data_IF_143453972370
#
_entry.id   IF_143453972370
#
_cell.length_a   1.000
_cell.length_b   1.000
_cell.length_c   1.000
_cell.angle_alpha   90.00
_cell.angle_beta   90.00
_cell.angle_gamma   90.00
#
_symmetry.space_group_name_H-M   'P 1'
#
loop_
_entity.id
_entity.type
_entity.pdbx_description
1 polymer ?
#
# COMPACT_ATOMS: atom_id res chain seq x y z
N UNK A 1 4.34 6.96 -23.45
CA UNK A 1 4.35 8.14 -23.65
C UNK A 1 3.65 9.36 -23.35
N UNK A 2 3.97 10.55 -23.16
CA UNK A 2 3.01 11.63 -22.30
C UNK A 2 3.33 12.33 -23.37
N UNK A 3 3.28 12.54 -24.47
CA UNK A 3 3.23 13.70 -25.87
C UNK A 3 1.73 13.71 -26.35
N UNK A 4 1.57 12.52 -27.16
CA UNK A 4 0.10 11.85 -27.31
C UNK A 4 -0.44 12.56 -26.36
N UNK A 5 -0.89 11.87 -25.26
CA UNK A 5 -1.97 12.62 -24.74
C UNK A 5 -2.14 13.95 -24.44
N UNK A 6 -1.14 14.61 -24.13
CA UNK A 6 -1.12 15.96 -24.08
C UNK A 6 -1.88 16.92 -25.68
N UNK A 7 -1.10 16.66 -26.29
CA UNK A 7 -1.87 16.73 -28.14
C UNK A 7 -2.80 16.53 -28.38
N UNK A 8 -3.81 15.52 -27.85
CA UNK A 8 -4.78 15.07 -27.85
C UNK A 8 -5.72 15.86 -26.50
N UNK A 9 -5.14 16.22 -25.57
CA UNK A 9 -5.48 16.95 -24.34
C UNK A 9 -5.86 18.68 -25.00
N UNK A 10 -4.77 18.74 -25.56
CA UNK A 10 -4.71 20.30 -26.04
C UNK A 10 -5.29 20.71 -27.04
N UNK A 11 -5.86 19.71 -28.11
CA UNK A 11 -7.36 19.78 -29.17
C UNK A 11 -8.06 20.06 -28.40
N UNK A 12 -8.65 19.52 -27.66
CA UNK A 12 -10.00 19.31 -27.06
C UNK A 12 -10.04 20.10 -26.06
N UNK A 13 -9.07 20.38 -24.94
CA UNK A 13 -9.52 21.01 -23.92
C UNK A 13 -9.73 22.72 -23.96
N UNK A 14 -8.19 22.89 -24.67
CA UNK A 14 -7.35 24.10 -25.33
C UNK A 14 -8.43 24.43 -26.59
N UNK A 15 -8.22 24.38 -27.44
CA UNK A 15 -8.59 24.63 -28.61
C UNK A 15 -9.56 24.46 -29.10
N UNK A 16 -10.92 23.34 -28.60
CA UNK A 16 -11.75 22.83 -28.67
C UNK A 16 -12.85 23.45 -27.56
N UNK A 17 -12.39 24.23 -26.52
CA UNK A 17 -12.70 24.75 -25.46
C UNK A 17 -13.41 24.27 -24.75
N UNK A 18 -13.23 23.03 -24.03
CA UNK A 18 -13.88 21.98 -23.52
C UNK A 18 -13.21 21.93 -22.03
N UNK A 19 -13.94 23.06 -20.93
CA UNK A 19 -13.98 23.21 -19.60
C UNK A 19 -13.00 22.03 -18.98
N UNK A 20 -13.93 21.11 -19.19
CA UNK A 20 -14.22 19.66 -18.47
C UNK A 20 -12.75 18.92 -18.31
N UNK A 21 -11.69 19.38 -18.92
CA UNK A 21 -10.71 18.43 -19.57
C UNK A 21 -9.36 19.49 -19.39
N UNK A 22 -9.90 20.87 -19.35
CA UNK A 22 -8.72 21.87 -18.87
C UNK A 22 -7.97 21.46 -17.57
N UNK A 23 -8.25 21.06 -16.62
CA UNK A 23 -7.94 20.75 -15.30
C UNK A 23 -6.73 19.57 -15.52
N UNK A 24 -7.20 18.43 -16.29
CA UNK A 24 -6.73 17.06 -16.42
C UNK A 24 -5.10 17.77 -17.47
N UNK A 25 -5.49 18.32 -18.84
CA UNK A 25 -4.45 19.16 -19.33
C UNK A 25 -3.47 19.84 -18.53
N UNK A 26 -3.62 20.88 -17.46
CA UNK A 26 -2.84 21.42 -16.87
C UNK A 26 -1.97 20.66 -16.20
N UNK A 27 -2.71 19.56 -15.47
CA UNK A 27 -1.73 18.62 -14.78
C UNK A 27 -0.84 17.56 -15.19
N UNK A 28 -1.60 17.50 -17.33
CA UNK A 28 -0.15 16.56 -17.63
C UNK A 28 0.61 17.85 -18.26
N UNK A 29 0.58 18.58 -18.78
CA UNK A 29 1.66 20.03 -18.43
C UNK A 29 2.57 19.71 -17.00
N UNK A 30 2.03 20.03 -16.31
CA UNK A 30 2.63 19.52 -15.25
C UNK A 30 3.58 18.82 -14.88
N UNK A 31 3.20 17.50 -15.32
CA UNK A 31 3.86 16.23 -15.45
C UNK A 31 4.73 16.54 -15.92
N UNK A 32 4.65 16.14 -17.39
CA UNK A 32 5.39 16.74 -18.88
C UNK A 32 6.70 17.61 -18.41
N UNK A 33 6.71 18.50 -17.78
CA UNK A 33 7.81 19.32 -17.49
C UNK A 33 8.71 18.76 -16.01
N UNK A 34 7.85 18.08 -14.77
CA UNK A 34 8.46 17.32 -14.12
C UNK A 34 9.42 15.89 -15.08
N UNK A 35 8.84 14.96 -15.32
CA UNK A 35 9.08 14.26 -15.83
C UNK A 35 10.14 14.28 -17.01
N UNK A 36 10.38 15.31 -18.30
CA UNK A 36 11.19 15.79 -19.13
C UNK A 36 12.37 16.72 -19.04
N UNK A 37 11.37 18.07 -18.33
CA UNK A 37 12.31 19.27 -18.57
C UNK A 37 13.59 18.75 -17.25
N UNK A 38 12.99 18.39 -16.09
CA UNK A 38 13.71 18.41 -14.53
C UNK A 38 14.57 16.64 -15.00
N UNK A 39 13.55 15.66 -15.83
CA UNK A 39 14.39 14.53 -15.88
C UNK A 39 14.33 13.79 -14.23
N UNK A 40 13.41 13.83 -13.56
CA UNK A 40 12.73 13.16 -12.10
C UNK A 40 11.51 12.40 -12.42
N UNK A 41 11.61 11.04 -11.74
CA UNK A 41 10.51 10.29 -11.81
C UNK A 41 9.22 11.02 -10.81
N UNK A 42 8.09 11.06 -11.34
CA UNK A 42 6.86 10.91 -11.03
C UNK A 42 6.78 10.57 -9.53
N UNK A 43 7.15 9.53 -8.93
CA UNK A 43 7.52 8.77 -7.17
C UNK A 43 8.20 9.81 -6.90
N UNK A 44 9.04 10.75 -7.17
CA UNK A 44 9.94 11.30 -6.00
C UNK A 44 9.76 12.91 -5.87
N UNK A 45 8.16 13.02 -6.28
CA UNK A 45 7.28 14.20 -5.53
C UNK A 45 6.95 13.85 -4.69
N UNK A 46 6.37 14.35 -3.76
CA UNK A 46 5.87 13.97 -2.63
C UNK A 46 4.37 14.74 -2.25
N UNK A 47 4.04 15.71 -2.53
CA UNK A 47 3.15 17.05 -2.33
C UNK A 47 2.26 16.61 -3.54
N UNK A 48 1.51 15.76 -4.48
CA UNK A 48 0.68 15.61 -5.47
C UNK A 48 -0.73 15.53 -3.92
N UNK A 49 -1.81 16.41 -4.76
CA UNK A 49 -3.55 16.09 -4.84
C UNK A 49 -4.00 15.46 -5.19
N UNK A 50 -5.37 15.32 -4.71
CA UNK A 50 -6.27 14.00 -5.18
C UNK A 50 -6.54 13.99 -6.48
N UNK A 51 -6.82 15.45 -7.03
CA UNK A 51 -7.01 15.21 -8.41
C UNK A 51 -6.09 14.82 -8.88
N UNK A 52 -4.82 15.26 -8.94
CA UNK A 52 -3.36 15.15 -9.51
C UNK A 52 -3.09 13.26 -9.31
N UNK A 53 -3.60 12.78 -8.77
CA UNK A 53 -3.47 11.22 -8.38
C UNK A 53 -4.26 10.93 -8.79
N UNK A 54 -5.52 11.42 -9.32
CA UNK A 54 -6.85 10.66 -10.27
C UNK A 54 -6.32 10.75 -11.77
N UNK A 55 -5.42 11.70 -11.87
CA UNK A 55 -4.99 11.58 -13.55
C UNK A 55 -4.09 10.86 -13.40
N UNK A 56 -3.05 10.55 -12.80
CA UNK A 56 -1.64 9.80 -12.29
C UNK A 56 -2.51 8.36 -12.66
N UNK A 57 -3.53 7.48 -12.23
CA UNK A 57 -4.29 6.88 -11.67
C UNK A 57 -4.97 6.19 -13.46
N UNK A 58 -5.43 7.56 -13.61
CA UNK A 58 -5.89 7.01 -15.71
C UNK A 58 -4.85 6.75 -16.62
N UNK A 59 -3.74 7.29 -16.32
CA UNK A 59 -2.95 6.73 -17.24
C UNK A 59 -1.92 6.18 -16.91
N UNK A 60 -1.48 5.93 -15.77
CA UNK A 60 -0.59 4.80 -14.79
C UNK A 60 0.87 4.59 -15.63
N UNK A 61 1.66 5.76 -15.37
CA UNK A 61 2.68 6.42 -15.89
C UNK A 61 3.46 5.57 -15.31
N UNK A 62 4.82 4.53 -15.73
CA UNK A 62 5.86 4.15 -15.37
C UNK A 62 6.41 4.50 -13.71
N UNK A 63 6.89 5.55 -14.48
CA UNK A 63 7.69 6.87 -13.19
C UNK A 63 6.79 6.72 -11.97
N UNK A 64 5.40 6.80 -12.01
CA UNK A 64 4.61 6.77 -11.12
C UNK A 64 4.76 5.40 -10.30
N UNK A 65 5.08 4.46 -10.49
CA UNK A 65 5.47 3.36 -9.60
C UNK A 65 6.06 2.95 -8.66
N UNK A 66 6.07 2.69 -7.70
CA UNK A 66 7.32 2.89 -6.24
C UNK A 66 8.50 1.83 -7.19
N UNK A 67 9.49 1.90 -6.43
CA UNK A 67 10.62 1.10 -7.29
C UNK A 67 11.27 0.67 -6.01
N UNK A 68 11.82 -0.92 -6.02
CA UNK A 68 12.88 -1.16 -4.60
C UNK A 68 14.15 -1.26 -5.38
N UNK A 69 15.21 -1.41 -5.23
CA UNK A 69 16.81 -1.20 -5.95
C UNK A 69 17.51 -2.64 -5.35
N UNK A 70 17.42 -3.96 -5.70
CA UNK A 70 18.04 -5.03 -5.42
C UNK A 70 20.12 -4.96 -6.10
N UNK A 71 20.46 -4.87 -5.09
CA UNK A 71 21.67 -4.86 -5.41
C UNK A 71 22.40 -6.49 -5.37
N UNK A 72 22.57 -6.88 -6.30
CA UNK A 72 23.42 -8.46 -6.59
C UNK A 72 24.71 -8.16 -6.31
N UNK A 73 25.39 -8.62 -5.14
CA UNK A 73 26.77 -9.08 -4.87
C UNK A 73 27.05 -10.47 -4.85
N UNK A 74 28.62 -10.87 -4.79
CA UNK A 74 29.30 -11.60 -4.37
C UNK A 74 28.99 -12.00 -3.14
N UNK A 75 29.14 -13.19 -2.76
CA UNK A 75 28.89 -13.64 -1.35
C UNK A 75 29.75 -13.41 -0.36
N UNK A 76 31.30 -13.22 -1.17
CA UNK A 76 32.14 -12.89 0.08
C UNK A 76 31.82 -11.08 -0.14
N UNK A 77 31.45 -9.93 -0.57
CA UNK A 77 31.33 -9.10 -0.64
C UNK A 77 29.83 -8.95 0.36
N UNK A 78 29.18 -9.60 0.17
CA UNK A 78 27.77 -9.50 1.10
C UNK A 78 28.05 -10.05 3.20
N UNK A 79 28.70 -10.44 2.49
CA UNK A 79 29.33 -10.95 3.98
C UNK A 79 30.12 -9.60 4.63
N UNK A 80 30.97 -9.25 3.89
CA UNK A 80 32.12 -8.29 4.18
C UNK A 80 31.69 -6.67 4.65
N UNK A 81 30.34 -6.84 3.87
CA UNK A 81 29.04 -5.73 3.93
C UNK A 81 30.34 -4.53 3.48
N UNK A 82 30.51 -4.76 2.41
CA UNK A 82 31.75 -3.90 1.70
C UNK A 82 31.58 -4.49 0.31
N UNK A 83 31.27 -3.17 -1.01
CA UNK A 83 31.87 -3.54 -1.99
C UNK A 83 31.91 -2.19 -3.12
N UNK A 84 32.55 -1.93 -3.71
CA UNK A 84 33.28 -1.32 -4.49
C UNK A 84 31.99 -0.02 -4.95
N UNK A 85 30.74 0.00 -5.19
CA UNK A 85 29.80 0.23 -5.75
C UNK A 85 28.53 0.72 -4.59
N UNK A 86 28.43 -0.27 -3.58
CA UNK A 86 28.17 0.31 -2.39
C UNK A 86 28.19 1.62 -2.15
N UNK A 87 29.33 2.13 -1.72
CA UNK A 87 29.65 3.21 -1.37
C UNK A 87 29.08 4.56 -2.31
N UNK A 88 28.49 4.18 -3.73
CA UNK A 88 27.86 5.20 -4.50
C UNK A 88 26.21 5.18 -4.15
N UNK A 89 25.49 4.04 -3.99
CA UNK A 89 24.71 3.30 -3.34
C UNK A 89 24.11 4.13 -1.64
N UNK A 90 24.93 4.03 -1.10
CA UNK A 90 24.85 4.02 0.44
C UNK A 90 24.98 5.69 1.05
N UNK A 91 24.84 6.63 -0.37
CA UNK A 91 24.91 8.08 0.44
C UNK A 91 23.24 8.34 0.85
N UNK A 92 22.39 7.14 0.28
CA UNK A 92 20.77 6.90 0.91
C UNK A 92 20.09 5.84 1.68
N UNK A 93 21.18 6.48 3.05
CA UNK A 93 20.41 5.84 3.91
C UNK A 93 20.72 4.33 4.26
N UNK A 94 20.75 3.33 5.66
CA UNK A 94 21.21 2.54 6.46
C UNK A 94 21.60 1.05 5.66
N UNK A 95 22.57 0.78 6.73
CA UNK A 95 22.64 -0.41 7.36
C UNK A 95 23.42 -0.95 8.10
N UNK A 96 23.30 -1.07 9.64
CA UNK A 96 24.26 -1.27 10.47
C UNK A 96 23.54 -2.51 11.11
N UNK A 97 24.39 -3.79 11.80
CA UNK A 97 24.27 -4.49 12.35
C UNK A 97 23.40 -5.42 11.92
N UNK A 98 23.51 -6.87 11.29
CA UNK A 98 23.77 -8.17 11.81
C UNK A 98 24.68 -8.72 10.90
N UNK A 99 24.88 -10.55 12.02
CA UNK A 99 25.50 -11.62 11.19
C UNK A 99 24.76 -11.88 10.08
N UNK A 100 24.80 -12.50 9.49
CA UNK A 100 24.50 -12.25 7.98
C UNK A 100 23.38 -13.63 7.98
N UNK A 101 21.78 -12.87 7.43
CA UNK A 101 20.73 -13.38 7.21
C UNK A 101 20.86 -13.80 5.67
N UNK A 102 19.64 -14.10 5.27
CA UNK A 102 19.13 -14.11 4.07
C UNK A 102 18.18 -12.99 3.96
N UNK A 103 18.59 -12.33 2.68
CA UNK A 103 17.99 -11.11 2.35
C UNK A 103 16.63 -10.86 1.76
N UNK A 104 16.52 -12.13 1.38
CA UNK A 104 14.97 -12.30 0.95
C UNK A 104 13.24 -11.79 1.83
N UNK A 105 13.76 -12.35 3.24
CA UNK A 105 12.72 -11.91 4.11
C UNK A 105 12.34 -10.47 4.00
N UNK A 106 13.78 -9.60 3.79
CA UNK A 106 13.79 -8.17 3.68
C UNK A 106 13.11 -7.43 1.82
N UNK A 107 13.32 -8.24 0.96
CA UNK A 107 13.14 -8.32 -0.22
C UNK A 107 11.69 -8.14 -0.25
N UNK A 108 11.00 -9.13 0.33
CA UNK A 108 9.59 -9.85 -0.01
C UNK A 108 8.64 -8.41 1.07
N UNK A 109 9.47 -8.09 2.24
CA UNK A 109 8.65 -7.34 3.34
C UNK A 109 8.68 -5.70 2.39
N UNK A 110 9.89 -5.43 1.82
CA UNK A 110 9.93 -4.27 1.70
C UNK A 110 9.34 -3.95 -0.10
N UNK A 111 9.08 -4.96 -0.98
CA UNK A 111 7.91 -5.30 -1.94
C UNK A 111 6.84 -4.84 -1.31
N UNK A 112 6.05 -5.70 -0.47
CA UNK A 112 4.58 -5.51 0.19
C UNK A 112 4.48 -4.07 0.64
N UNK A 113 5.29 -3.39 1.61
CA UNK A 113 5.08 -2.06 1.78
C UNK A 113 5.22 -1.06 0.82
N UNK A 114 6.19 -1.45 0.00
CA UNK A 114 6.30 -0.84 -1.85
C UNK A 114 4.66 -0.49 -2.49
N UNK A 115 4.01 -1.42 -2.27
CA UNK A 115 2.59 -1.54 -2.83
C UNK A 115 1.57 -0.98 -1.84
N UNK A 116 1.90 -0.46 -0.96
CA UNK A 116 1.38 -0.35 0.43
C UNK A 116 0.64 -0.83 0.61
N UNK A 117 0.90 -2.33 0.77
CA UNK A 117 0.03 -3.36 0.86
C UNK A 117 0.40 -3.88 2.82
N UNK A 118 -0.62 -4.19 3.57
CA UNK A 118 -0.42 -4.65 4.68
C UNK A 118 -1.25 -6.07 5.14
N UNK A 119 -1.17 -6.71 5.90
CA UNK A 119 -1.91 -7.32 6.62
C UNK A 119 -2.85 -7.51 7.80
N UNK A 120 -4.06 -8.25 7.78
CA UNK A 120 -4.93 -8.29 9.37
C UNK A 120 -4.81 -10.24 9.45
N UNK A 121 -4.84 -10.67 10.39
CA UNK A 121 -5.05 -12.38 10.77
C UNK A 121 -6.43 -12.18 11.51
N UNK A 122 -7.26 -13.95 10.65
CA UNK A 122 -8.02 -14.48 11.81
C UNK A 122 -7.57 -15.54 12.50
N UNK A 123 -7.76 -15.63 13.65
CA UNK A 123 -7.65 -16.62 14.42
C UNK A 123 -7.94 -17.40 15.46
N UNK A 124 -7.90 -18.93 15.12
CA UNK A 124 -9.07 -19.95 15.90
C UNK A 124 -8.50 -21.13 15.80
N UNK A 125 -9.16 -22.12 16.28
CA UNK A 125 -8.27 -23.46 16.96
C UNK A 125 -7.95 -24.62 15.17
N UNK A 126 -8.80 -23.64 14.18
CA UNK A 126 -8.85 -25.20 13.59
C UNK A 126 -7.89 -24.14 12.07
N UNK A 127 -7.68 -22.88 12.38
CA UNK A 127 -6.84 -21.82 10.98
C UNK A 127 -6.28 -20.46 11.75
N UNK A 128 -5.52 -20.33 11.10
CA UNK A 128 -4.92 -19.15 11.22
C UNK A 128 -4.31 -18.51 9.86
N UNK A 129 -4.85 -17.25 9.52
CA UNK A 129 -4.81 -16.56 8.14
C UNK A 129 -4.40 -15.38 8.10
N UNK A 130 -3.96 -15.14 7.54
CA UNK A 130 -3.47 -13.32 7.23
C UNK A 130 -4.04 -12.94 5.87
N UNK A 131 -5.00 -12.13 6.01
CA UNK A 131 -5.86 -11.26 4.74
C UNK A 131 -4.67 -10.38 4.33
N UNK A 132 -4.17 -9.92 3.25
CA UNK A 132 -3.47 -9.34 2.74
C UNK A 132 -4.58 -7.95 1.92
N UNK A 133 -4.50 -6.73 2.83
CA UNK A 133 -4.90 -5.48 2.64
C UNK A 133 -4.04 -4.04 1.81
N UNK A 134 -4.65 -3.26 1.56
CA UNK A 134 -4.18 -1.72 1.84
C UNK A 134 -4.40 -0.90 2.51
N UNK A 135 -3.27 0.27 3.29
CA UNK A 135 -3.37 0.95 4.06
C UNK A 135 -4.52 1.69 3.99
N UNK A 136 -4.92 1.76 4.92
CA UNK A 136 -6.44 2.71 5.18
C UNK A 136 -7.58 1.99 4.49
N UNK A 137 -7.56 0.75 4.50
CA UNK A 137 -8.54 -0.58 4.20
C UNK A 137 -9.72 -0.30 5.86
N UNK A 138 -10.25 -0.07 5.66
CA UNK A 138 -11.93 -0.29 6.56
C UNK A 138 -12.20 -1.24 6.77
N UNK A 139 -12.36 -1.62 8.65
CA UNK A 139 -13.05 -2.96 9.09
C UNK A 139 -13.95 -3.82 7.99
N UNK A 140 -15.16 -2.70 8.11
CA UNK A 140 -15.73 -3.45 6.35
C UNK A 140 -14.84 -4.10 5.42
N UNK A 141 -14.66 -3.67 4.69
CA UNK A 141 -13.60 -3.83 3.47
C UNK A 141 -12.83 -4.95 3.83
N UNK A 142 -12.08 -4.80 4.76
CA UNK A 142 -11.64 -5.90 5.29
C UNK A 142 -12.20 -7.03 5.72
N UNK A 143 -12.94 -6.93 6.20
CA UNK A 143 -14.33 -8.30 6.55
C UNK A 143 -14.65 -8.83 4.99
N UNK A 144 -14.90 -7.91 3.77
CA UNK A 144 -15.53 -8.25 2.35
C UNK A 144 -13.89 -9.06 1.74
N UNK A 145 -13.18 -9.08 2.53
CA UNK A 145 -11.36 -10.09 1.74
C UNK A 145 -11.98 -11.51 2.78
N UNK A 146 -12.56 -11.73 3.40
CA UNK A 146 -12.95 -13.39 4.21
C UNK A 146 -13.98 -13.49 3.36
N UNK A 147 -15.55 -13.21 3.26
CA UNK A 147 -16.27 -12.96 2.20
C UNK A 147 -17.11 -11.66 1.67
N UNK A 148 -17.51 -11.78 0.57
CA UNK A 148 -18.20 -10.62 0.26
C UNK A 148 -19.64 -10.06 1.06
N UNK A 149 -20.23 -11.45 1.38
CA UNK A 149 -21.57 -10.55 2.45
C UNK A 149 -21.02 -10.27 3.93
N UNK A 150 -19.84 -10.85 3.82
CA UNK A 150 -19.30 -9.90 5.33
C UNK A 150 -19.06 -8.11 5.66
N UNK A 151 -18.67 -7.40 4.13
CA UNK A 151 -19.06 -6.23 3.78
C UNK A 151 -19.83 -5.79 3.87
N UNK A 152 -21.37 -5.96 2.75
CA UNK A 152 -22.43 -5.41 2.87
C UNK A 152 -23.11 -5.57 4.15
N UNK A 153 -23.10 -7.08 5.24
CA UNK A 153 -23.84 -7.08 5.74
C UNK A 153 -23.10 -6.85 7.46
N UNK A 154 -21.70 -5.80 7.48
CA UNK A 154 -21.14 -5.18 8.39
C UNK A 154 -21.41 -4.65 9.60
N UNK A 155 -21.46 -5.45 10.46
CA UNK A 155 -21.73 -4.49 12.23
C UNK A 155 -20.65 -4.26 12.70
N UNK A 156 -19.82 -5.09 13.64
CA UNK A 156 -19.17 -4.77 13.83
C UNK A 156 -17.92 -5.72 13.92
N UNK A 157 -16.71 -5.46 14.19
CA UNK A 157 -15.70 -6.28 14.68
C UNK A 157 -15.07 -6.11 15.79
N UNK A 158 -14.89 -7.60 16.58
CA UNK A 158 -13.31 -7.59 17.26
C UNK A 158 -12.46 -7.49 16.87
N UNK A 159 -11.71 -6.30 17.03
CA UNK A 159 -10.52 -6.42 16.63
C UNK A 159 -9.41 -6.58 18.17
N UNK A 160 -8.12 -7.32 17.90
CA UNK A 160 -7.16 -7.64 18.95
C UNK A 160 -6.36 -6.79 18.34
N UNK A 161 -5.32 -6.03 18.91
CA UNK A 161 -3.78 -5.97 18.40
C UNK A 161 -2.70 -6.82 18.80
N UNK A 162 -1.70 -7.29 17.77
CA UNK A 162 -1.13 -8.49 18.17
C UNK A 162 -0.28 -8.73 19.61
N UNK A 163 0.28 -6.86 19.46
CA UNK A 163 1.19 -6.97 20.89
C UNK A 163 0.12 -7.17 22.04
N UNK A 164 -0.91 -6.43 22.71
CA UNK A 164 -1.84 -7.01 23.45
C UNK A 164 -2.37 -8.28 23.50
N UNK A 165 -2.63 -9.13 22.64
CA UNK A 165 -2.78 -10.53 22.24
C UNK A 165 -1.38 -11.04 22.89
N UNK A 166 -0.27 -10.96 22.20
CA UNK A 166 1.38 -11.60 22.86
C UNK A 166 1.38 -10.92 24.15
N UNK A 167 0.99 -9.96 24.63
CA UNK A 167 1.33 -9.35 26.34
C UNK A 167 0.84 -10.65 27.60
N UNK A 168 -0.64 -10.03 26.55
CA UNK A 168 -2.01 -10.78 27.80
C UNK A 168 -2.25 -12.73 27.46
N UNK A 169 -1.56 -12.97 26.51
CA UNK A 169 -1.47 -14.20 26.26
C UNK A 169 -2.97 -14.95 26.28
N UNK A 170 -4.25 -14.42 25.49
CA UNK A 170 -5.62 -14.36 25.51
C UNK A 170 -6.65 -13.54 25.05
N UNK A 171 -7.51 -13.96 24.32
CA UNK A 171 -7.97 -13.11 23.39
C UNK A 171 -9.27 -12.30 24.19
N UNK A 172 -10.12 -12.78 25.45
CA UNK A 172 -10.81 -12.17 26.65
C UNK A 172 -10.27 -10.80 27.10
N UNK A 173 -9.12 -10.38 26.68
CA UNK A 173 -8.30 -9.04 27.31
C UNK A 173 -8.43 -8.07 26.67
N UNK A 174 -9.02 -8.01 25.24
CA UNK A 174 -8.66 -6.92 24.15
C UNK A 174 -10.15 -6.52 23.54
N UNK A 175 -10.19 -5.33 23.28
CA UNK A 175 -11.43 -4.77 23.03
C UNK A 175 -11.86 -4.46 21.54
N UNK A 176 -13.45 -4.54 21.39
CA UNK A 176 -13.74 -4.39 20.22
C UNK A 176 -13.46 -3.23 19.59
N UNK A 177 -13.90 -2.79 18.44
CA UNK A 177 -13.45 -1.85 17.38
C UNK A 177 -15.08 -1.42 16.52
N UNK A 178 -15.67 -0.52 16.14
CA UNK A 178 -16.46 -0.22 15.07
C UNK A 178 -16.45 -0.30 13.54
N UNK A 179 -17.32 0.09 12.73
CA UNK A 179 -17.59 0.39 11.40
C UNK A 179 -16.59 1.39 10.86
N UNK A 180 -16.13 2.18 11.69
CA UNK A 180 -15.44 3.38 10.98
C UNK A 180 -13.68 3.14 11.17
N UNK A 181 -13.26 2.19 11.78
CA UNK A 181 -11.84 2.09 12.50
C UNK A 181 -11.33 1.48 11.26
N UNK A 182 -10.14 1.88 10.84
CA UNK A 182 -8.94 1.81 9.73
C UNK A 182 -8.34 0.63 10.26
N UNK A 183 -8.11 -0.27 9.73
CA UNK A 183 -7.70 -1.62 10.22
C UNK A 183 -5.67 -1.35 9.53
N UNK A 184 -5.40 -1.94 10.80
CA UNK A 184 -3.79 -1.75 10.83
C UNK A 184 -3.07 -2.93 10.82
N UNK A 185 -2.14 -2.78 10.26
CA UNK A 185 -0.94 -4.16 9.74
C UNK A 185 -0.97 -4.92 11.28
N UNK A 186 -1.22 -6.17 11.08
CA UNK A 186 -1.09 -7.29 12.37
C UNK A 186 -2.26 -7.44 13.38
N UNK A 187 -3.47 -6.56 12.95
CA UNK A 187 -4.71 -7.04 13.79
C UNK A 187 -5.27 -7.70 13.18
N UNK A 188 -5.49 -8.26 14.80
CA UNK A 188 -6.37 -9.73 14.62
C UNK A 188 -7.97 -9.65 14.77
N UNK A 189 -8.43 -9.89 13.71
CA UNK A 189 -10.10 -9.52 13.58
C UNK A 189 -10.60 -11.33 14.00
N UNK A 190 -11.45 -10.89 14.77
CA UNK A 190 -12.47 -11.96 15.16
C UNK A 190 -12.84 -13.28 13.97
N UNK A 191 -13.24 -14.44 13.64
CA UNK A 191 -14.39 -14.87 12.81
C UNK A 191 -15.26 -14.71 12.99
N UNK A 192 -15.81 -14.68 13.88
CA UNK A 192 -17.18 -14.16 14.69
C UNK A 192 -17.74 -12.53 14.16
N UNK A 193 -17.44 -12.45 12.82
CA UNK A 193 -18.09 -11.07 12.35
C UNK A 193 -19.78 -11.35 12.43
N UNK A 194 -20.27 -10.74 13.30
CA UNK A 194 -21.46 -10.43 14.01
C UNK A 194 -22.40 -9.88 12.58
N UNK A 195 -23.23 -10.55 11.87
CA UNK A 195 -24.23 -10.24 11.24
C UNK A 195 -25.45 -10.47 12.13
N UNK A 196 -25.77 -8.98 12.99
CA UNK A 196 -27.08 -9.24 13.66
C UNK A 196 -28.25 -9.30 12.03
N UNK A 197 -28.10 -10.28 11.21
CA UNK A 197 -29.46 -10.56 10.92
C UNK A 197 -30.27 -11.50 12.32
N UNK A 198 -30.63 -10.92 13.08
CA UNK A 198 -31.64 -11.54 13.75
C UNK A 198 -33.27 -11.81 12.78
N UNK A 199 -32.89 -12.66 12.33
CA UNK A 199 -34.09 -13.38 11.34
C UNK A 199 -33.93 -15.16 12.01
N UNK A 200 -34.63 -15.82 12.50
CA UNK A 200 -34.66 -17.17 12.39
C UNK A 200 -33.07 -17.93 12.60
N UNK A 201 -33.44 -18.45 13.95
CA UNK A 201 -33.21 -19.88 13.97
C UNK A 201 -34.36 -19.50 15.81
N UNK A 202 -35.39 -20.58 15.64
CA UNK A 202 -36.61 -20.38 16.39
C UNK A 202 -37.02 -19.85 17.28
#
# INVERSE_FOLDING_TARGET
>A
MIGPIIDKLEKVAVRGGDKKLKPEYDITCKVKSWVIDQKKPVCFYHDWNDKEIEVFNKHLFLTSKPMVYLVNLSEKDYIRKKNKWLIKIKEQKYLEANMTQSALPKIIKAGFAALQLGYFFTAGPDEVHAWTIRKGTKTPQAAGKIHPDFEKGFIMAEIMKYKDFKGEGSENAVKAAGKNYIVEDGDIISSNLTHLNNRRRN
#
